data_IF_052612007142
#
_entry.id   IF_052612007142
#
_cell.length_a   1.000
_cell.length_b   1.000
_cell.length_c   1.000
_cell.angle_alpha   90.00
_cell.angle_beta   90.00
_cell.angle_gamma   90.00
#
_symmetry.space_group_name_H-M   'P 1'
#
loop_
_entity.id
_entity.type
_entity.pdbx_description
1 polymer ?
#
# COMPACT_ATOMS: atom_id res chain seq x y z
N UNK A 1 -0.41 2.92 -21.21
CA UNK A 1 0.36 2.28 -22.06
C UNK A 1 0.59 0.60 -21.78
N UNK A 2 1.60 0.65 -20.84
CA UNK A 2 2.15 -0.82 -20.38
C UNK A 2 1.45 -1.85 -20.73
N UNK A 3 0.15 -2.36 -20.00
CA UNK A 3 -0.54 -3.11 -20.02
C UNK A 3 -1.26 -3.37 -21.56
N UNK A 4 -1.62 -2.36 -22.40
CA UNK A 4 -1.84 -2.50 -23.57
C UNK A 4 -0.68 -2.62 -24.25
N UNK A 5 0.71 -2.53 -24.45
CA UNK A 5 1.66 -3.16 -25.02
C UNK A 5 2.16 -4.69 -24.66
N UNK A 6 1.81 -5.16 -23.85
CA UNK A 6 1.98 -6.67 -23.43
C UNK A 6 0.68 -7.64 -24.10
N UNK A 7 -0.53 -7.10 -24.48
CA UNK A 7 -1.78 -7.66 -25.06
C UNK A 7 -1.13 -7.50 -26.27
N UNK A 8 -0.63 -6.88 -27.04
CA UNK A 8 -0.43 -7.07 -28.69
C UNK A 8 1.03 -7.13 -29.03
N UNK A 9 1.86 -7.61 -28.16
CA UNK A 9 3.12 -8.56 -28.71
C UNK A 9 3.08 -9.77 -29.20
N UNK A 10 2.21 -10.75 -28.60
CA UNK A 10 2.32 -11.91 -28.52
C UNK A 10 1.48 -12.61 -29.33
N UNK A 11 0.58 -11.72 -29.48
CA UNK A 11 -0.92 -12.92 -30.24
C UNK A 11 -1.86 -12.03 -31.51
N UNK A 12 -2.52 -12.21 -32.38
CA UNK A 12 -2.81 -11.66 -33.68
C UNK A 12 -4.16 -11.16 -33.22
N UNK A 13 -4.83 -11.37 -31.57
CA UNK A 13 -5.66 -10.50 -30.99
C UNK A 13 -4.86 -10.22 -29.69
N UNK A 14 -5.77 -8.86 -29.32
CA UNK A 14 -5.72 -8.71 -28.14
C UNK A 14 -6.02 -9.26 -27.18
N UNK A 15 -4.99 -9.64 -26.45
CA UNK A 15 -5.33 -10.74 -25.33
C UNK A 15 -5.07 -10.21 -23.59
N UNK A 16 -5.70 -10.09 -22.46
CA UNK A 16 -5.44 -9.60 -21.56
C UNK A 16 -5.16 -10.98 -20.27
N UNK A 17 -4.97 -12.13 -21.01
CA UNK A 17 -5.04 -12.85 -19.69
C UNK A 17 -3.89 -13.11 -19.42
N UNK A 18 -3.65 -12.98 -18.20
CA UNK A 18 -2.03 -12.83 -17.66
C UNK A 18 -1.62 -14.33 -17.32
N UNK A 19 -2.24 -15.60 -17.47
CA UNK A 19 -1.77 -17.22 -17.61
C UNK A 19 -1.21 -17.40 -18.86
N UNK A 20 -2.10 -16.66 -19.85
CA UNK A 20 -1.01 -17.05 -21.49
C UNK A 20 -0.16 -15.93 -21.82
N UNK A 21 -0.03 -14.92 -21.42
CA UNK A 21 1.46 -13.65 -21.30
C UNK A 21 2.42 -14.23 -20.71
N UNK A 22 3.24 -14.99 -19.78
CA UNK A 22 3.54 -15.72 -19.13
C UNK A 22 5.01 -15.82 -19.89
N UNK A 23 5.74 -15.86 -19.83
CA UNK A 23 6.85 -16.36 -20.67
C UNK A 23 6.64 -15.74 -22.16
N UNK A 24 6.20 -14.89 -22.79
CA UNK A 24 6.38 -14.67 -23.97
C UNK A 24 6.93 -13.62 -24.47
N UNK A 25 7.55 -12.55 -23.63
CA UNK A 25 8.77 -11.52 -23.99
C UNK A 25 9.80 -11.70 -23.91
N UNK A 26 10.71 -11.13 -25.34
CA UNK A 26 12.05 -10.94 -24.59
C UNK A 26 12.41 -10.24 -23.71
N UNK A 27 13.51 -10.90 -22.73
CA UNK A 27 14.03 -9.99 -21.65
C UNK A 27 14.27 -8.51 -21.85
N UNK A 28 14.78 -8.05 -22.76
CA UNK A 28 14.87 -6.83 -22.78
C UNK A 28 13.32 -5.43 -22.54
N UNK A 29 12.30 -6.50 -23.53
CA UNK A 29 10.57 -5.80 -23.26
C UNK A 29 10.47 -6.08 -21.57
N UNK A 30 10.73 -6.93 -21.22
CA UNK A 30 10.34 -7.47 -19.88
C UNK A 30 10.88 -6.30 -19.03
N UNK A 31 12.27 -5.84 -18.87
CA UNK A 31 12.76 -4.81 -18.18
C UNK A 31 11.93 -3.94 -18.41
N UNK A 32 11.91 -3.28 -19.29
CA UNK A 32 11.71 -2.07 -19.67
C UNK A 32 9.61 -1.99 -18.72
N UNK A 33 9.27 -2.59 -19.23
CA UNK A 33 7.65 -2.98 -18.77
C UNK A 33 8.35 -3.01 -16.88
N UNK A 34 8.96 -3.44 -16.22
CA UNK A 34 9.26 -3.94 -14.86
C UNK A 34 9.54 -2.11 -14.24
N UNK A 35 10.65 -1.71 -14.95
CA UNK A 35 10.90 -0.90 -14.20
C UNK A 35 10.12 0.67 -14.90
N UNK A 36 8.80 0.40 -15.59
CA UNK A 36 7.81 1.17 -15.95
C UNK A 36 6.78 0.79 -14.51
N UNK A 37 6.35 -0.48 -14.56
CA UNK A 37 5.84 -0.58 -13.86
C UNK A 37 5.87 -0.17 -11.76
N UNK A 38 7.15 -0.28 -11.59
CA UNK A 38 7.97 -0.19 -10.42
C UNK A 38 7.58 1.21 -10.52
N UNK A 39 7.94 1.70 -11.15
CA UNK A 39 7.73 3.61 -10.73
C UNK A 39 6.48 4.04 -10.36
N UNK A 40 5.54 3.21 -11.10
CA UNK A 40 3.79 3.86 -11.43
C UNK A 40 3.65 3.16 -10.09
N UNK A 41 4.03 2.09 -9.70
CA UNK A 41 3.17 1.81 -8.24
C UNK A 41 4.25 2.38 -7.27
N UNK A 42 5.50 2.34 -7.13
CA UNK A 42 6.38 3.05 -6.05
C UNK A 42 6.36 4.76 -6.19
N UNK A 43 5.31 5.10 -7.10
CA UNK A 43 4.39 6.83 -6.70
C UNK A 43 2.70 6.30 -6.14
N UNK A 44 2.71 5.18 -6.26
CA UNK A 44 1.73 4.92 -5.17
C UNK A 44 1.85 4.24 -3.63
N UNK A 45 2.85 3.38 -3.54
CA UNK A 45 3.55 2.84 -2.51
C UNK A 45 4.42 4.33 -2.49
N UNK A 46 4.42 5.33 -0.80
CA UNK A 46 5.14 6.13 -0.71
C UNK A 46 6.36 5.68 -0.48
N UNK A 47 7.08 5.16 -1.40
CA UNK A 47 8.78 5.03 -1.76
C UNK A 47 9.34 6.18 -1.54
N UNK A 48 10.67 6.57 -0.58
CA UNK A 48 11.13 7.11 -0.72
C UNK A 48 12.09 7.35 -2.48
N UNK A 49 12.01 8.65 -2.96
CA UNK A 49 11.45 10.06 -2.45
C UNK A 49 9.73 10.17 -2.57
N UNK A 50 9.40 9.20 -3.47
CA UNK A 50 7.85 9.43 -4.16
C UNK A 50 6.83 9.47 -3.57
N UNK A 51 7.22 9.89 -1.92
CA UNK A 51 6.03 10.12 -1.14
C UNK A 51 4.95 11.37 -1.08
N UNK A 52 5.85 12.31 -1.27
CA UNK A 52 5.74 13.84 -0.90
C UNK A 52 4.39 14.28 -0.62
N UNK A 53 3.59 13.57 -1.91
CA UNK A 53 2.52 13.80 -2.40
C UNK A 53 1.26 13.35 -1.02
N UNK A 54 1.68 12.36 -0.22
CA UNK A 54 0.59 11.61 0.34
C UNK A 54 0.17 12.40 1.75
N UNK A 55 1.55 13.11 2.22
CA UNK A 55 1.05 14.15 3.54
C UNK A 55 0.08 15.07 2.63
N UNK A 56 0.09 15.34 2.11
CA UNK A 56 -0.29 16.90 1.77
C UNK A 56 -1.90 16.42 1.31
N UNK A 57 -1.72 15.16 0.51
CA UNK A 57 -3.72 15.03 0.27
C UNK A 57 -4.18 14.75 1.60
N UNK A 58 -3.42 13.94 2.51
CA UNK A 58 -4.12 13.42 4.06
C UNK A 58 -4.36 14.68 4.68
N UNK A 59 -4.19 15.93 4.83
CA UNK A 59 -4.06 17.06 5.34
C UNK A 59 -5.22 17.65 4.82
N UNK A 60 -5.46 17.22 3.48
CA UNK A 60 -6.63 18.25 2.57
C UNK A 60 -7.86 17.77 2.87
N UNK A 61 -7.63 16.18 2.76
CA UNK A 61 -8.64 15.54 2.36
C UNK A 61 -9.65 14.56 3.37
N UNK A 62 -11.07 14.83 3.02
CA UNK A 62 -12.10 14.07 3.99
C UNK A 62 -11.61 13.02 4.59
N UNK A 63 -12.33 12.71 5.76
CA UNK A 63 -11.69 11.83 6.87
C UNK A 63 -11.67 10.08 6.12
N UNK A 64 -13.40 9.78 5.84
CA UNK A 64 -13.61 9.31 4.27
C UNK A 64 -13.05 9.08 3.34
N UNK A 65 -12.12 9.95 2.94
CA UNK A 65 -11.44 9.70 1.54
C UNK A 65 -9.97 9.29 2.23
N UNK A 66 -9.76 9.83 3.31
CA UNK A 66 -8.44 8.88 4.25
C UNK A 66 -8.99 7.95 4.34
N UNK A 67 -9.76 7.22 4.99
CA UNK A 67 -9.97 6.30 5.38
C UNK A 67 -9.64 4.93 4.19
N UNK A 68 -10.51 5.67 2.71
CA UNK A 68 -10.66 4.77 1.73
C UNK A 68 -8.98 4.60 1.05
N UNK A 69 -8.29 5.74 1.01
CA UNK A 69 -6.82 5.62 0.80
C UNK A 69 -6.13 4.72 1.37
N UNK A 70 -5.96 5.27 3.17
CA UNK A 70 -5.10 4.06 3.26
C UNK A 70 -5.60 2.72 3.87
N UNK A 71 -7.13 2.56 3.75
CA UNK A 71 -7.69 1.40 3.76
C UNK A 71 -7.14 0.68 2.45
N UNK A 72 -7.39 1.39 1.20
CA UNK A 72 -7.43 0.18 0.24
C UNK A 72 -6.67 0.28 -1.16
N UNK A 73 -6.51 2.40 -1.01
CA UNK A 73 -5.84 2.50 -2.70
C UNK A 73 -4.41 2.57 -2.07
N UNK A 74 -3.73 1.83 -0.98
CA UNK A 74 -2.17 2.09 -0.66
C UNK A 74 -1.94 0.74 -0.50
N UNK A 75 -3.00 -0.37 -0.46
CA UNK A 75 -2.79 -1.94 -0.27
C UNK A 75 -2.81 -2.47 -1.90
N UNK A 76 -3.94 -1.73 -2.60
CA UNK A 76 -3.55 -2.26 -4.43
C UNK A 76 -2.20 -1.91 -4.72
N UNK A 77 -1.75 -0.32 -4.22
CA UNK A 77 -0.33 -0.41 -4.51
C UNK A 77 0.53 -1.68 -4.22
N UNK A 78 0.64 -2.21 -3.02
CA UNK A 78 1.62 -3.22 -2.97
C UNK A 78 1.13 -4.68 -3.47
N UNK A 79 -0.25 -5.09 -3.44
CA UNK A 79 -0.70 -6.23 -4.17
C UNK A 79 -0.53 -6.06 -5.92
N UNK A 80 -0.48 -5.09 -6.89
CA UNK A 80 0.39 -4.58 -7.71
C UNK A 80 0.97 -4.78 -8.16
N UNK A 81 2.69 -4.50 -7.48
CA UNK A 81 3.78 -4.86 -7.23
C UNK A 81 3.84 -6.23 -7.37
N UNK A 82 3.42 -7.45 -6.61
CA UNK A 82 3.51 -8.76 -6.09
C UNK A 82 2.73 -9.04 -7.34
N UNK A 83 1.62 -8.88 -7.94
CA UNK A 83 0.81 -9.76 -8.85
C UNK A 83 1.45 -9.28 -10.69
N UNK A 84 2.13 -7.80 -10.72
CA UNK A 84 2.54 -7.58 -11.93
C UNK A 84 4.05 -7.57 -12.03
N UNK A 85 4.63 -7.84 -11.12
CA UNK A 85 6.43 -7.55 -11.13
C UNK A 85 6.77 -8.83 -10.51
N UNK A 86 6.01 -9.55 -9.76
CA UNK A 86 6.94 -10.91 -9.33
C UNK A 86 6.42 -12.06 -10.39
N UNK A 87 5.10 -12.27 -10.29
CA UNK A 87 4.08 -12.89 -11.34
C UNK A 87 4.26 -13.27 -12.45
N UNK A 88 3.57 -11.82 -12.86
CA UNK A 88 3.61 -11.57 -14.73
C UNK A 88 5.02 -10.95 -15.13
N UNK A 89 6.14 -10.91 -14.65
CA UNK A 89 7.41 -10.61 -14.74
C UNK A 89 8.74 -11.41 -14.47
N UNK A 90 8.33 -12.25 -14.46
CA UNK A 90 9.68 -13.28 -13.27
C UNK A 90 10.58 -13.13 -14.03
N UNK A 91 11.18 -13.55 -15.37
CA UNK A 91 12.69 -13.12 -15.63
C UNK A 91 13.40 -11.94 -15.14
N UNK A 92 12.56 -10.70 -15.66
CA UNK A 92 13.28 -9.40 -14.73
C UNK A 92 12.60 -9.31 -13.04
N UNK A 93 12.02 -9.85 -12.71
CA UNK A 93 11.77 -10.14 -11.55
C UNK A 93 13.10 -10.45 -10.79
N UNK A 94 13.63 -11.86 -11.13
CA UNK A 94 15.27 -12.35 -10.80
C UNK A 94 16.03 -11.36 -10.64
N UNK A 95 16.37 -10.55 -11.74
CA UNK A 95 17.59 -10.27 -12.23
C UNK A 95 17.55 -8.68 -10.67
N UNK A 96 16.10 -8.17 -10.75
CA UNK A 96 15.97 -7.01 -9.65
C UNK A 96 15.89 -7.72 -8.00
N UNK A 97 15.67 -8.67 -7.99
CA UNK A 97 15.33 -9.49 -6.47
C UNK A 97 16.32 -9.21 -5.69
N UNK A 98 17.59 -9.04 -6.17
CA UNK A 98 18.74 -8.93 -5.07
C UNK A 98 18.84 -7.92 -4.70
N UNK A 99 18.75 -6.96 -5.50
CA UNK A 99 18.65 -5.37 -5.63
C UNK A 99 17.42 -4.95 -4.11
N UNK A 100 16.15 -4.91 -4.69
CA UNK A 100 14.72 -5.20 -3.66
C UNK A 100 14.74 -5.60 -2.39
N UNK A 101 15.73 -6.83 -1.87
CA UNK A 101 16.14 -7.45 -0.86
C UNK A 101 17.11 -6.38 0.12
N UNK A 102 17.97 -5.89 -0.73
CA UNK A 102 18.97 -5.32 0.17
C UNK A 102 18.14 -3.57 0.44
N UNK A 103 17.34 -3.13 -0.62
CA UNK A 103 16.83 -2.23 0.04
C UNK A 103 15.20 -1.99 0.63
N UNK A 104 14.64 -2.97 0.96
CA UNK A 104 13.53 -3.32 1.23
C UNK A 104 13.91 -4.48 2.70
N UNK A 105 15.01 -4.83 3.28
CA UNK A 105 15.31 -5.26 4.58
C UNK A 105 14.07 -6.54 4.33
N UNK A 106 13.84 -7.23 3.66
CA UNK A 106 12.53 -8.23 3.02
C UNK A 106 13.22 -9.66 2.91
N UNK A 107 12.52 -10.27 3.42
CA UNK A 107 12.68 -12.37 2.67
C UNK A 107 12.06 -12.68 2.11
N UNK A 108 12.60 -12.83 1.12
CA UNK A 108 12.18 -13.97 -0.24
C UNK A 108 11.56 -15.16 -0.16
N UNK A 109 11.13 -15.36 1.19
CA UNK A 109 10.61 -16.89 1.68
C UNK A 109 8.93 -16.69 1.69
N UNK A 110 8.40 -18.11 1.40
CA UNK A 110 6.83 -18.27 1.49
C UNK A 110 6.61 -17.60 3.02
N UNK A 111 7.25 -17.54 4.10
CA UNK A 111 6.66 -16.89 5.47
C UNK A 111 6.71 -15.77 5.41
N UNK A 112 7.66 -15.24 4.75
CA UNK A 112 7.62 -13.41 4.89
C UNK A 112 7.01 -13.07 3.74
N UNK A 113 6.69 -13.87 2.85
CA UNK A 113 5.48 -13.23 1.92
C UNK A 113 4.43 -13.52 2.19
N UNK A 114 4.32 -14.54 3.10
CA UNK A 114 2.28 -14.25 4.27
C UNK A 114 2.26 -13.27 4.65
N UNK A 115 3.67 -13.54 6.14
CA UNK A 115 3.97 -12.34 6.71
C UNK A 115 3.37 -11.06 6.10
N UNK A 116 4.15 -10.78 5.26
CA UNK A 116 3.47 -9.30 4.27
C UNK A 116 2.18 -9.33 3.99
N UNK A 117 2.06 -10.60 3.54
CA UNK A 117 0.42 -10.16 2.84
C UNK A 117 -0.61 -9.92 4.21
N UNK A 118 -0.03 -10.64 5.23
CA UNK A 118 -0.97 -10.03 6.26
C UNK A 118 -0.96 -8.75 6.86
N UNK A 119 0.28 -8.32 7.26
CA UNK A 119 0.76 -7.00 7.23
C UNK A 119 0.11 -6.02 6.40
N UNK A 120 0.27 -6.24 4.84
CA UNK A 120 -0.59 -5.26 4.06
C UNK A 120 -2.15 -5.30 4.91
N UNK A 121 -2.79 -6.02 4.83
CA UNK A 121 -4.23 -6.26 5.26
C UNK A 121 -4.38 -5.68 6.64
N UNK A 122 -3.65 -6.16 7.88
CA UNK A 122 -3.99 -5.45 9.18
C UNK A 122 -3.55 -3.77 8.97
N UNK A 123 -2.59 -3.38 8.49
CA UNK A 123 -2.01 -2.25 8.56
C UNK A 123 -3.54 -1.60 7.75
N UNK A 124 -3.99 -2.23 6.26
CA UNK A 124 -5.33 -1.52 5.92
C UNK A 124 -6.17 -1.34 7.27
N UNK A 125 -6.45 -2.20 7.92
CA UNK A 125 -7.43 -2.25 8.80
C UNK A 125 -7.62 -1.21 9.84
N UNK A 126 -5.99 -1.23 10.39
CA UNK A 126 -6.02 -0.31 11.18
C UNK A 126 -5.61 1.30 11.08
N UNK A 127 -5.45 1.29 9.64
CA UNK A 127 -5.38 2.86 9.41
C UNK A 127 -6.25 3.29 8.48
N UNK A 128 -7.44 2.65 8.16
CA UNK A 128 -9.02 2.59 8.26
C UNK A 128 -9.53 3.04 9.16
N UNK A 129 -9.49 2.53 10.50
CA UNK A 129 -9.70 2.63 11.54
C UNK A 129 -9.41 3.64 12.40
N UNK A 130 -8.13 3.89 12.54
CA UNK A 130 -7.21 4.93 12.88
C UNK A 130 -7.89 6.52 12.26
N UNK A 131 -7.83 6.51 10.91
CA UNK A 131 -8.61 8.21 10.35
C UNK A 131 -10.18 7.91 10.48
N UNK A 132 -10.95 7.05 10.43
CA UNK A 132 -12.01 7.06 10.85
C UNK A 132 -12.25 7.54 12.46
N UNK A 133 -11.84 6.91 13.16
CA UNK A 133 -11.96 7.67 14.70
C UNK A 133 -11.04 9.06 14.78
N UNK A 134 -10.20 9.65 13.78
CA UNK A 134 -9.71 10.91 14.06
C UNK A 134 -10.66 11.50 13.56
N UNK A 135 -11.46 11.10 12.65
CA UNK A 135 -12.74 12.11 11.73
C UNK A 135 -13.55 12.24 12.61
N UNK A 136 -14.24 11.30 13.36
CA UNK A 136 -15.17 11.45 14.35
C UNK A 136 -15.12 12.03 15.72
N UNK A 137 -14.00 12.21 15.88
CA UNK A 137 -13.62 13.44 17.33
C UNK A 137 -13.71 14.47 16.60
N UNK A 138 -13.10 14.81 15.04
CA UNK A 138 -12.85 16.12 14.60
C UNK A 138 -14.27 16.73 14.24
N UNK A 139 -15.51 15.78 13.62
CA UNK A 139 -16.68 16.58 13.74
C UNK A 139 -17.28 16.60 15.18
N UNK A 140 -16.90 16.37 16.36
CA UNK A 140 -17.71 16.47 17.89
C UNK A 140 -17.04 17.72 18.30
N UNK A 141 -15.50 18.21 18.27
CA UNK A 141 -15.01 19.15 18.65
C UNK A 141 -14.79 20.21 17.91
N UNK A 142 -14.52 19.97 16.43
CA UNK A 142 -13.91 20.94 15.84
C UNK A 142 -12.67 21.35 15.96
N UNK A 143 -12.09 20.87 16.42
CA UNK A 143 -10.11 21.25 16.34
C UNK A 143 -9.92 20.11 15.55
N UNK A 144 -8.45 21.10 15.08
CA UNK A 144 -7.23 21.00 14.49
C UNK A 144 -6.20 20.75 15.16
N UNK A 145 -6.07 21.59 15.67
CA UNK A 145 -4.62 21.77 16.45
C UNK A 145 -4.59 20.84 17.95
N UNK A 146 -3.44 19.96 18.27
CA UNK A 146 -3.23 19.05 19.13
C UNK A 146 -3.23 20.02 20.36
N UNK A 147 -2.47 21.18 20.67
CA UNK A 147 -2.67 22.28 21.55
C UNK A 147 -4.06 21.98 22.30
N UNK A 148 -5.05 22.55 21.68
CA UNK A 148 -6.50 22.59 21.95
C UNK A 148 -7.11 21.25 22.18
N UNK A 149 -7.07 20.27 22.04
CA UNK A 149 -7.32 18.98 22.41
C UNK A 149 -6.54 18.11 23.61
N UNK A 150 -6.14 19.01 24.79
CA UNK A 150 -6.37 18.82 26.17
C UNK A 150 -7.50 18.15 26.40
N UNK A 151 -7.31 17.02 27.35
CA UNK A 151 -8.56 16.40 28.16
C UNK A 151 -10.07 15.80 27.49
N UNK A 152 -9.25 15.51 26.05
CA UNK A 152 -10.98 15.04 25.65
C UNK A 152 -11.00 13.46 25.78
N UNK A 153 -10.46 12.99 26.50
CA UNK A 153 -10.91 11.96 27.14
C UNK A 153 -12.32 11.35 28.03
N UNK A 154 -12.34 12.76 28.52
CA UNK A 154 -13.44 12.75 29.53
C UNK A 154 -14.78 13.33 28.59
N UNK A 155 -15.09 13.99 27.42
CA UNK A 155 -16.37 14.30 26.31
C UNK A 155 -16.11 12.63 26.22
N UNK A 156 -15.46 12.21 25.57
CA UNK A 156 -15.66 11.43 24.34
C UNK A 156 -14.40 10.31 24.56
N UNK A 157 -14.99 9.48 26.26
CA UNK A 157 -14.35 8.22 26.63
C UNK A 157 -14.74 6.96 25.41
N UNK A 158 -15.61 6.37 25.09
CA UNK A 158 -15.42 5.61 24.29
C UNK A 158 -14.66 5.94 22.56
N UNK A 159 -14.70 7.23 22.55
CA UNK A 159 -13.86 7.26 21.07
C UNK A 159 -12.37 7.01 21.92
N UNK A 160 -11.81 7.55 22.73
CA UNK A 160 -9.88 7.62 23.22
C UNK A 160 -10.14 6.77 23.50
N UNK A 161 -11.21 5.54 24.15
CA UNK A 161 -10.27 4.16 24.32
C UNK A 161 -10.01 3.22 23.03
N UNK A 162 -10.94 3.36 22.31
CA UNK A 162 -10.83 2.60 21.02
C UNK A 162 -9.89 3.35 20.05
N UNK A 163 -9.12 4.76 19.96
CA UNK A 163 -8.15 5.51 19.24
C UNK A 163 -6.64 4.78 20.09
N UNK A 164 -7.38 4.61 21.25
CA UNK A 164 -5.79 4.13 22.09
C UNK A 164 -5.41 2.73 21.76
N UNK A 165 -6.43 2.37 21.76
CA UNK A 165 -6.70 0.35 21.07
C UNK A 165 -5.71 0.42 19.82
N UNK A 166 -6.32 0.64 18.81
CA UNK A 166 -5.73 0.68 17.44
C UNK A 166 -4.48 1.70 17.05
N UNK A 167 -3.97 2.70 18.24
CA UNK A 167 -3.13 2.88 17.90
C UNK A 167 -1.62 2.13 19.11
N UNK A 168 -2.41 1.26 19.60
CA UNK A 168 -1.07 0.50 20.48
C UNK A 168 -1.06 -0.79 19.38
N UNK A 169 -2.09 -1.19 18.34
CA UNK A 169 -2.20 -2.62 17.68
C UNK A 169 -1.39 -2.24 16.24
N UNK A 170 -1.11 -0.36 16.40
CA UNK A 170 -0.01 -0.24 14.64
C UNK A 170 1.23 -0.39 15.49
N UNK A 171 1.56 -0.26 16.63
CA UNK A 171 2.68 -0.74 17.37
C UNK A 171 3.35 -2.06 17.02
N UNK A 172 3.08 -3.15 16.72
CA UNK A 172 2.47 -4.08 16.67
C UNK A 172 3.33 -4.58 18.15
N UNK A 173 2.51 -4.66 19.01
CA UNK A 173 2.68 -4.92 20.62
C UNK A 173 2.22 -6.34 20.75
N UNK A 174 3.10 -7.37 21.41
CA UNK A 174 3.01 -8.49 21.69
C UNK A 174 1.31 -9.06 22.18
N UNK A 175 1.16 -8.44 23.03
CA UNK A 175 0.07 -8.45 23.77
C UNK A 175 -1.58 -8.27 23.36
N UNK A 176 -1.21 -7.43 22.04
CA UNK A 176 -2.99 -7.32 20.94
C UNK A 176 -2.98 -8.04 20.05
N UNK A 177 -2.04 -9.25 19.74
CA UNK A 177 -2.67 -9.53 18.84
C UNK A 177 -3.09 -11.25 19.12
#
# INVERSE_FOLDING_TARGET
>A
MGVLGIGLYGSNEPTLNFETSVNQYPVALEIIFYIGFFIAFAVKLPILPLHTWLPDTHGEAHYGTCMLLAGILLKLGAYGLIRINMELLPHAHSIFSPWLMIVGIASITDTGLNGAISQIISHGFIGAALFFLAGTRYDRIRLVYLDEMGGVAIPMPKIFTMFSSFSMASLALPDVL
#
